data_IF_647888222361
#
_entry.id   IF_647888222361
#
_cell.length_a   1.000
_cell.length_b   1.000
_cell.length_c   1.000
_cell.angle_alpha   90.00
_cell.angle_beta   90.00
_cell.angle_gamma   90.00
#
_symmetry.space_group_name_H-M   'P 1'
#
loop_
_entity.id
_entity.type
_entity.pdbx_description
1 polymer ?
#
# COMPACT_ATOMS: atom_id res chain seq x y z
N UNK A 1 22.25 42.83 -2.26
CA UNK A 1 22.62 43.15 -4.05
C UNK A 1 23.82 41.88 -3.86
N UNK A 2 23.99 41.03 -4.53
CA UNK A 2 23.51 40.19 -5.99
C UNK A 2 23.05 39.38 -5.95
N UNK A 3 21.59 38.74 -5.42
CA UNK A 3 21.14 37.78 -6.79
C UNK A 3 21.53 36.57 -6.59
N UNK A 4 20.36 35.38 -6.15
CA UNK A 4 19.10 35.51 -7.16
C UNK A 4 20.01 34.32 -8.11
N UNK A 5 20.48 33.19 -8.49
CA UNK A 5 20.35 32.46 -9.68
C UNK A 5 20.76 30.88 -9.46
N UNK A 6 19.83 29.90 -9.11
CA UNK A 6 19.73 28.75 -9.07
C UNK A 6 18.16 28.18 -9.06
N UNK A 7 17.19 29.03 -9.21
CA UNK A 7 15.82 28.71 -9.85
C UNK A 7 15.69 28.63 -10.95
N UNK A 8 16.79 28.08 -12.05
CA UNK A 8 16.65 27.38 -13.61
C UNK A 8 17.06 26.24 -14.01
N UNK A 9 17.02 24.96 -13.17
CA UNK A 9 17.50 23.91 -14.01
C UNK A 9 16.39 22.88 -12.98
N UNK A 10 15.22 23.24 -14.57
CA UNK A 10 14.59 22.26 -14.28
C UNK A 10 14.39 20.52 -14.53
N UNK A 11 14.74 19.76 -13.12
CA UNK A 11 15.02 18.21 -13.23
C UNK A 11 13.88 17.53 -12.83
N UNK A 12 13.48 16.38 -12.86
CA UNK A 12 12.24 15.68 -12.14
C UNK A 12 12.63 15.26 -10.99
N UNK A 13 11.96 15.52 -10.48
CA UNK A 13 12.06 15.32 -8.69
C UNK A 13 11.25 13.97 -8.30
N UNK A 14 12.31 12.95 -8.66
CA UNK A 14 11.35 11.22 -8.29
C UNK A 14 10.87 11.25 -6.86
N UNK A 15 9.69 11.47 -6.58
CA UNK A 15 9.30 11.24 -5.56
C UNK A 15 8.50 10.00 -5.77
N UNK A 16 8.43 8.61 -5.29
CA UNK A 16 8.13 7.50 -5.08
C UNK A 16 7.68 7.54 -3.77
N UNK A 17 5.76 7.55 -3.51
CA UNK A 17 4.96 7.11 -2.64
C UNK A 17 4.77 5.88 -2.16
N UNK A 18 5.05 4.96 -1.74
CA UNK A 18 4.36 3.63 -1.15
C UNK A 18 3.86 4.45 0.45
N UNK A 19 2.21 4.38 0.42
CA UNK A 19 1.90 4.69 1.46
C UNK A 19 1.59 2.88 1.82
N UNK A 20 2.31 2.60 2.85
CA UNK A 20 1.54 1.48 3.76
C UNK A 20 0.50 1.91 4.87
N UNK A 21 -0.91 1.35 4.38
CA UNK A 21 -2.22 1.38 4.65
C UNK A 21 -2.03 1.45 6.43
N UNK A 22 -1.17 1.67 7.37
CA UNK A 22 -1.19 1.78 8.73
C UNK A 22 -1.01 2.97 9.28
N UNK A 23 -1.56 3.54 10.11
CA UNK A 23 -1.49 4.82 9.84
C UNK A 23 -0.89 5.69 11.29
N UNK A 24 -0.73 6.64 10.67
CA UNK A 24 0.40 8.06 11.43
C UNK A 24 2.02 7.95 10.27
N UNK A 25 1.34 8.63 9.90
CA UNK A 25 2.66 9.24 9.13
C UNK A 25 3.68 10.08 10.08
N UNK A 26 4.93 9.58 10.10
CA UNK A 26 5.61 10.06 11.41
C UNK A 26 5.62 11.94 10.99
N UNK A 27 5.75 12.71 12.26
CA UNK A 27 6.01 14.43 12.31
C UNK A 27 6.86 14.46 10.88
N UNK A 28 7.89 14.19 10.40
CA UNK A 28 9.01 14.64 9.63
C UNK A 28 8.30 14.05 8.52
N UNK A 29 7.84 12.90 8.41
CA UNK A 29 7.05 13.03 7.09
C UNK A 29 5.86 13.91 6.52
N UNK A 30 5.33 14.15 7.34
CA UNK A 30 4.29 15.43 7.44
C UNK A 30 4.86 17.16 7.43
N UNK A 31 5.85 16.97 7.57
CA UNK A 31 7.20 18.30 7.57
C UNK A 31 7.28 18.17 5.68
N UNK A 32 7.81 17.33 5.59
CA UNK A 32 8.38 16.98 4.43
C UNK A 32 7.10 16.81 3.40
N UNK A 33 6.25 16.50 3.52
CA UNK A 33 4.78 16.12 2.96
C UNK A 33 4.47 18.04 2.65
N UNK A 34 4.09 18.96 4.01
CA UNK A 34 3.77 20.26 3.86
C UNK A 34 5.01 20.84 3.11
N UNK A 35 6.15 20.78 3.16
CA UNK A 35 7.31 21.26 2.08
C UNK A 35 7.32 20.99 0.86
N UNK A 36 6.73 19.81 0.44
CA UNK A 36 6.24 19.63 -0.80
C UNK A 36 5.24 20.07 -1.13
N UNK A 37 3.82 19.96 -0.70
CA UNK A 37 2.77 20.53 -0.83
C UNK A 37 2.58 22.31 -1.13
N UNK A 38 3.84 23.13 -0.36
CA UNK A 38 3.59 23.86 -0.52
C UNK A 38 4.53 24.88 -1.38
N UNK A 39 5.50 23.38 -2.12
CA UNK A 39 5.78 23.68 -3.98
C UNK A 39 4.98 23.96 -5.42
N UNK A 40 3.71 22.90 -4.46
CA UNK A 40 2.69 22.36 -5.47
C UNK A 40 1.25 23.28 -5.23
N UNK A 41 1.26 24.32 -4.17
CA UNK A 41 -0.20 25.13 -4.12
C UNK A 41 -0.28 26.03 -4.56
N UNK A 42 -0.24 25.96 -5.92
CA UNK A 42 -0.96 27.11 -6.83
C UNK A 42 -2.72 26.64 -7.53
N UNK A 43 -2.86 26.00 -7.02
CA UNK A 43 -4.71 25.64 -7.80
C UNK A 43 -5.26 24.03 -6.89
N UNK A 44 -6.40 24.74 -6.51
CA UNK A 44 -7.03 23.88 -5.53
C UNK A 44 -8.77 24.30 -5.82
N UNK A 45 -9.82 23.25 -5.76
CA UNK A 45 -10.09 21.94 -5.55
C UNK A 45 -10.59 20.81 -6.55
N UNK A 46 -11.32 20.15 -6.26
CA UNK A 46 -12.47 18.90 -6.29
C UNK A 46 -12.58 17.59 -6.49
N UNK A 47 -13.65 16.99 -5.72
CA UNK A 47 -14.19 15.92 -4.91
C UNK A 47 -13.79 15.15 -5.57
N UNK A 48 -13.53 13.67 -5.06
CA UNK A 48 -13.74 12.28 -5.26
C UNK A 48 -12.67 11.13 -4.43
N UNK A 49 -12.65 10.19 -4.32
CA UNK A 49 -11.67 9.09 -3.52
C UNK A 49 -10.11 9.99 -2.82
N UNK A 50 -10.12 10.87 -1.40
CA UNK A 50 -9.71 11.86 -1.21
C UNK A 50 -8.07 12.16 -1.61
N UNK A 51 -7.69 10.49 -1.00
CA UNK A 51 -6.11 10.44 -1.43
C UNK A 51 -5.84 9.90 -2.93
N UNK A 52 -6.25 9.14 -3.47
CA UNK A 52 -6.23 9.01 -4.81
C UNK A 52 -5.87 9.65 -5.82
N UNK A 53 -7.23 10.50 -5.99
CA UNK A 53 -7.28 12.04 -6.36
C UNK A 53 -6.35 13.10 -6.46
N UNK A 54 -5.42 12.86 -4.73
CA UNK A 54 -4.31 13.86 -4.65
C UNK A 54 -3.38 12.77 -5.24
N UNK A 55 -3.11 11.77 -5.63
CA UNK A 55 -1.59 10.92 -6.08
C UNK A 55 -1.92 11.45 -7.71
N UNK A 56 -3.15 11.13 -8.24
CA UNK A 56 -3.27 11.29 -9.93
C UNK A 56 -2.81 12.69 -10.20
N UNK A 57 -3.17 14.10 -8.75
CA UNK A 57 -2.95 15.31 -9.14
C UNK A 57 -1.36 15.69 -9.57
N UNK A 58 -0.90 14.33 -8.73
CA UNK A 58 0.55 14.55 -8.54
C UNK A 58 1.09 14.27 -10.27
N UNK A 59 0.40 13.11 -10.12
CA UNK A 59 1.01 12.33 -11.24
C UNK A 59 1.01 13.13 -12.83
N UNK A 60 0.11 13.79 -12.79
CA UNK A 60 -0.08 14.74 -14.20
C UNK A 60 1.00 16.21 -14.05
N UNK A 61 1.55 16.07 -12.83
CA UNK A 61 2.72 17.26 -13.03
C UNK A 61 4.19 17.11 -13.96
N UNK A 62 4.22 17.85 -15.07
CA UNK A 62 5.65 17.69 -16.08
C UNK A 62 6.62 17.62 -14.98
N UNK A 63 6.71 17.70 -14.54
CA UNK A 63 8.17 17.40 -12.99
C UNK A 63 8.17 16.23 -12.44
N UNK A 64 6.70 15.48 -12.63
CA UNK A 64 6.96 14.07 -12.01
C UNK A 64 6.82 12.84 -13.17
N UNK A 65 7.21 11.91 -12.59
CA UNK A 65 7.51 10.32 -13.63
C UNK A 65 7.10 9.54 -12.94
N UNK A 66 6.14 8.17 -13.09
CA UNK A 66 6.29 7.37 -12.58
C UNK A 66 7.23 5.90 -13.23
N UNK A 67 7.52 5.11 -12.68
CA UNK A 67 8.20 3.86 -13.12
C UNK A 67 7.84 2.88 -12.13
N UNK A 68 6.46 2.10 -13.15
CA UNK A 68 6.30 0.95 -12.12
C UNK A 68 7.09 -0.55 -12.89
N UNK A 69 6.96 -1.30 -11.79
CA UNK A 69 7.16 -2.95 -12.75
C UNK A 69 8.79 -2.43 -12.00
N UNK A 70 9.79 -1.65 -11.85
CA UNK A 70 10.80 -1.13 -11.23
C UNK A 70 11.43 -1.67 -10.22
N UNK A 71 12.20 -2.52 -9.86
CA UNK A 71 12.39 -2.93 -8.30
C UNK A 71 13.68 -2.32 -8.13
N UNK A 72 13.90 -1.82 -6.76
CA UNK A 72 15.37 -1.27 -6.02
C UNK A 72 15.82 -2.89 -5.48
N UNK A 73 17.07 -2.39 -6.01
CA UNK A 73 18.52 -3.94 -5.58
C UNK A 73 17.86 -5.53 -6.85
N UNK A 74 16.91 -5.41 -7.76
CA UNK A 74 17.23 -6.03 -8.79
C UNK A 74 16.78 -5.13 -10.13
N UNK A 75 16.31 -4.57 -10.21
CA UNK A 75 15.86 -3.51 -11.88
C UNK A 75 17.28 -2.60 -11.20
N UNK A 76 17.00 -1.94 -10.25
CA UNK A 76 18.43 -0.61 -10.14
C UNK A 76 18.68 -0.49 -9.11
N UNK A 77 20.05 -0.24 -8.53
CA UNK A 77 20.58 -0.24 -7.39
C UNK A 77 20.54 1.07 -6.31
N UNK A 78 20.73 0.97 -5.01
CA UNK A 78 20.41 1.87 -4.22
C UNK A 78 21.87 2.95 -4.79
N UNK A 79 22.69 2.50 -5.22
CA UNK A 79 23.97 3.50 -5.59
C UNK A 79 23.59 4.47 -6.95
N UNK A 80 23.12 3.58 -7.93
CA UNK A 80 22.82 4.31 -9.18
C UNK A 80 22.04 5.19 -9.08
N UNK A 81 20.83 5.03 -8.02
CA UNK A 81 19.80 6.00 -7.78
C UNK A 81 20.40 7.21 -6.91
N UNK A 82 21.44 6.54 -6.15
CA UNK A 82 22.31 8.19 -5.90
C UNK A 82 23.43 8.72 -6.48
N UNK A 83 23.80 8.10 -7.33
CA UNK A 83 24.99 9.16 -8.59
C UNK A 83 23.36 9.68 -9.70
N UNK A 84 22.39 9.31 -9.74
CA UNK A 84 21.96 10.22 -10.67
C UNK A 84 20.56 11.40 -9.93
N UNK A 85 20.12 11.28 -8.47
CA UNK A 85 19.94 11.89 -7.83
C UNK A 85 19.98 13.05 -7.07
N UNK A 86 20.05 13.87 -6.51
CA UNK A 86 20.70 15.27 -5.85
C UNK A 86 20.14 14.04 -4.49
N UNK A 87 18.92 13.54 -4.31
CA UNK A 87 18.09 13.41 -2.80
C UNK A 87 17.47 12.22 -2.89
N UNK A 88 17.20 10.78 -2.54
CA UNK A 88 16.57 9.44 -2.71
C UNK A 88 15.45 9.30 -1.03
N UNK A 89 14.77 9.50 -1.72
CA UNK A 89 13.68 9.34 -0.25
C UNK A 89 12.97 7.57 -0.50
N UNK A 90 13.65 6.65 0.40
CA UNK A 90 13.15 5.32 0.56
C UNK A 90 11.92 5.51 1.38
N UNK A 91 10.45 5.26 0.69
CA UNK A 91 9.61 4.65 0.89
C UNK A 91 8.88 3.70 0.13
N UNK A 92 9.45 2.68 0.76
CA UNK A 92 8.98 1.23 0.17
C UNK A 92 8.02 0.57 0.90
N UNK A 93 7.42 0.86 2.77
CA UNK A 93 6.39 0.32 3.59
C UNK A 93 7.55 -0.75 4.07
N UNK A 94 6.84 -1.32 5.00
CA UNK A 94 7.38 -2.60 5.59
C UNK A 94 6.64 -4.01 5.40
N UNK A 95 7.39 -4.52 4.60
CA UNK A 95 7.08 -5.71 3.59
C UNK A 95 7.38 -7.32 4.59
N UNK A 96 7.94 -7.01 5.27
CA UNK A 96 7.71 -8.45 6.12
C UNK A 96 7.03 -8.44 7.32
N UNK A 97 6.28 -9.86 7.59
CA UNK A 97 5.22 -10.06 8.89
C UNK A 97 5.96 -10.42 10.02
N UNK A 98 5.22 -10.54 11.08
CA UNK A 98 5.99 -10.56 12.61
C UNK A 98 5.29 -11.87 12.45
N UNK A 99 6.36 -13.21 12.03
CA UNK A 99 6.18 -14.75 12.63
C UNK A 99 6.21 -15.21 14.31
N UNK A 100 5.53 -15.85 14.27
CA UNK A 100 4.58 -16.04 15.83
C UNK A 100 5.70 -16.56 16.99
N UNK A 101 6.90 -17.18 15.93
CA UNK A 101 7.96 -18.41 16.83
C UNK A 101 7.55 -19.65 17.49
N UNK A 102 6.22 -19.72 16.85
CA UNK A 102 5.17 -20.93 17.97
C UNK A 102 5.38 -22.71 17.06
N UNK A 103 5.57 -23.28 17.82
CA UNK A 103 5.26 -24.87 17.36
C UNK A 103 3.61 -24.93 16.66
N UNK A 104 4.11 -25.05 14.97
CA UNK A 104 3.39 -25.63 14.04
C UNK A 104 2.28 -24.15 13.70
N UNK A 105 3.51 -22.93 13.28
CA UNK A 105 2.75 -21.83 12.81
C UNK A 105 3.37 -22.19 11.17
N UNK A 106 3.29 -22.99 10.94
CA UNK A 106 3.46 -23.57 9.05
C UNK A 106 2.53 -24.15 8.77
N UNK A 107 1.59 -24.65 9.77
CA UNK A 107 0.44 -25.38 9.42
C UNK A 107 -0.33 -25.02 8.18
N UNK A 108 -1.37 -25.85 7.37
CA UNK A 108 -1.73 -25.20 6.50
C UNK A 108 -3.38 -25.17 6.90
N UNK A 109 -3.67 -23.57 6.86
CA UNK A 109 -4.45 -22.90 7.39
C UNK A 109 -4.46 -21.85 8.26
N UNK A 110 -3.05 -22.20 8.65
CA UNK A 110 -2.29 -20.74 9.62
C UNK A 110 -2.18 -19.73 8.22
N UNK A 111 -2.17 -18.65 8.15
CA UNK A 111 -1.95 -17.64 7.34
C UNK A 111 -1.46 -15.71 8.57
N UNK A 112 -0.45 -15.31 7.65
CA UNK A 112 -0.60 -13.86 8.08
C UNK A 112 -1.70 -13.21 8.10
N UNK A 113 -1.81 -11.94 8.24
CA UNK A 113 -3.37 -11.44 8.26
C UNK A 113 -2.90 -10.48 7.22
N UNK A 114 -1.81 -10.40 7.08
CA UNK A 114 -1.01 -9.11 5.66
C UNK A 114 -1.29 -10.33 4.25
N UNK A 115 -1.26 -11.79 4.44
CA UNK A 115 -1.48 -12.24 3.63
C UNK A 115 -2.96 -12.30 2.81
N UNK A 116 -3.60 -12.74 3.61
CA UNK A 116 -4.94 -12.63 3.42
C UNK A 116 -5.92 -11.53 3.01
N UNK A 117 -5.12 -10.51 3.89
CA UNK A 117 -5.61 -9.01 2.89
C UNK A 117 -4.80 -8.63 1.65
N UNK A 118 -4.06 -9.40 0.83
CA UNK A 118 -3.40 -9.21 -0.12
C UNK A 118 -4.62 -10.30 -1.09
N UNK A 119 -4.69 -11.42 -0.44
CA UNK A 119 -5.84 -12.43 -1.20
C UNK A 119 -6.95 -11.48 -1.60
N UNK A 120 -7.77 -11.13 -0.33
CA UNK A 120 -8.91 -10.47 -1.13
C UNK A 120 -9.08 -9.36 -1.62
N UNK A 121 -7.91 -8.13 -1.85
CA UNK A 121 -7.39 -7.17 -2.88
C UNK A 121 -6.67 -7.42 -3.74
N UNK A 122 -6.69 -9.20 -4.36
CA UNK A 122 -6.41 -9.26 -5.56
C UNK A 122 -4.77 -8.93 -5.95
N UNK A 123 -4.15 -8.72 -4.49
CA UNK A 123 -2.36 -9.12 -5.15
C UNK A 123 -2.12 -9.89 -5.65
N UNK A 124 -1.17 -9.76 -6.44
CA UNK A 124 -0.79 -10.59 -7.23
C UNK A 124 0.20 -11.80 -6.79
N UNK A 125 1.16 -11.52 -5.73
CA UNK A 125 1.34 -12.57 -4.89
C UNK A 125 1.28 -13.16 -4.07
N UNK A 126 0.02 -13.42 -3.91
CA UNK A 126 -1.11 -13.90 -2.70
C UNK A 126 -2.62 -13.93 -3.63
N UNK A 127 -2.78 -13.85 -5.10
CA UNK A 127 -3.59 -14.07 -5.73
C UNK A 127 -4.17 -16.05 -5.45
N UNK A 128 -3.11 -16.90 -6.16
CA UNK A 128 -2.74 -18.27 -5.45
C UNK A 128 -3.06 -18.96 -4.26
N UNK A 129 -3.13 -17.75 -3.58
CA UNK A 129 -3.88 -18.22 -1.73
C UNK A 129 -4.96 -18.79 -1.90
N UNK A 130 -5.45 -19.99 -1.52
CA UNK A 130 -5.97 -21.12 -1.18
C UNK A 130 -6.83 -21.23 0.47
N UNK A 131 -7.15 -20.18 1.16
CA UNK A 131 -7.64 -20.28 2.87
C UNK A 131 -8.84 -21.38 2.67
N UNK A 132 -8.91 -22.08 3.80
CA UNK A 132 -10.20 -23.16 3.51
C UNK A 132 -10.76 -22.75 4.41
N UNK A 133 -11.90 -21.97 3.61
CA UNK A 133 -13.34 -21.62 4.51
C UNK A 133 -14.64 -22.35 4.70
N UNK A 134 -14.16 -23.82 4.54
CA UNK A 134 -15.48 -24.64 4.29
C UNK A 134 -15.30 -25.60 4.97
N UNK A 135 -14.02 -26.19 5.22
CA UNK A 135 -14.06 -27.33 6.49
C UNK A 135 -14.38 -26.88 8.02
N UNK A 136 -14.72 -25.46 8.23
CA UNK A 136 -15.02 -25.22 9.99
C UNK A 136 -15.62 -23.84 9.76
N UNK A 137 -16.61 -23.74 10.67
CA UNK A 137 -17.71 -22.52 10.90
C UNK A 137 -17.15 -21.53 11.84
N UNK A 138 -15.48 -21.97 12.29
CA UNK A 138 -14.75 -21.21 12.83
C UNK A 138 -13.19 -20.27 12.94
N UNK A 139 -13.12 -19.22 12.62
CA UNK A 139 -11.85 -18.46 12.10
C UNK A 139 -11.01 -18.09 13.38
N UNK A 140 -9.88 -18.50 14.27
CA UNK A 140 -9.44 -17.54 15.16
C UNK A 140 -8.25 -16.16 14.32
N UNK A 141 -8.50 -15.60 15.24
CA UNK A 141 -8.00 -14.09 14.67
C UNK A 141 -6.52 -13.94 15.91
N UNK A 142 -5.48 -13.91 15.78
CA UNK A 142 -4.65 -13.69 16.44
C UNK A 142 -3.78 -12.22 16.68
N UNK A 143 -4.72 -11.08 16.79
CA UNK A 143 -4.86 -9.59 17.41
C UNK A 143 -5.71 -9.12 17.72
N UNK A 144 -5.29 -7.28 18.13
CA UNK A 144 -6.42 -6.70 18.43
C UNK A 144 -5.95 -5.48 17.92
N UNK A 145 -5.83 -5.30 16.38
CA UNK A 145 -5.04 -4.18 15.44
C UNK A 145 -6.63 -3.54 14.63
N UNK A 146 -6.54 -2.66 13.58
CA UNK A 146 -7.34 -2.85 12.79
C UNK A 146 -7.67 -3.38 11.22
N UNK A 147 -6.43 -4.34 11.32
CA UNK A 147 -5.76 -5.55 10.62
C UNK A 147 -6.60 -6.66 11.16
N UNK A 148 -6.92 -6.50 12.31
CA UNK A 148 -7.48 -8.12 12.58
C UNK A 148 -8.88 -8.06 12.46
N UNK A 149 -9.57 -6.90 12.76
CA UNK A 149 -10.52 -6.14 12.73
C UNK A 149 -11.57 -6.14 11.17
N UNK A 150 -10.79 -5.65 10.31
CA UNK A 150 -10.63 -5.86 8.54
C UNK A 150 -10.91 -7.46 8.22
N UNK A 151 -10.01 -8.42 8.95
CA UNK A 151 -10.27 -9.01 8.40
C UNK A 151 -11.52 -10.31 8.95
N UNK A 152 -11.72 -10.08 10.35
CA UNK A 152 -13.05 -10.64 10.93
C UNK A 152 -14.03 -9.38 9.89
N UNK A 153 -13.83 -8.75 9.28
CA UNK A 153 -15.18 -7.63 8.55
C UNK A 153 -15.67 -8.50 7.31
N UNK A 154 -13.97 -9.05 6.55
CA UNK A 154 -14.27 -9.85 5.51
C UNK A 154 -15.09 -11.00 5.46
N UNK A 155 -14.35 -11.76 6.59
CA UNK A 155 -15.13 -12.76 6.92
C UNK A 155 -16.41 -12.60 7.37
N UNK A 156 -17.15 -12.04 8.21
CA UNK A 156 -18.31 -12.12 8.64
C UNK A 156 -19.47 -11.35 7.79
N UNK A 157 -19.47 -10.42 6.90
CA UNK A 157 -19.90 -9.80 6.12
C UNK A 157 -20.70 -10.06 4.99
N UNK A 158 -21.92 -9.85 4.99
CA UNK A 158 -22.68 -10.65 3.38
C UNK A 158 -21.98 -10.16 2.47
N UNK A 159 -22.03 -11.32 1.83
CA UNK A 159 -21.52 -11.72 0.49
C UNK A 159 -22.14 -10.69 -0.62
N UNK A 160 -23.32 -10.33 -0.26
CA UNK A 160 -24.34 -9.77 -1.10
C UNK A 160 -23.65 -7.98 -0.89
N UNK A 161 -23.28 -7.82 0.23
CA UNK A 161 -22.33 -6.54 0.22
C UNK A 161 -21.06 -5.96 0.22
N UNK A 162 -20.44 -7.25 0.06
CA UNK A 162 -18.99 -7.53 -0.54
C UNK A 162 -19.22 -7.42 -1.84
N UNK A 163 -19.62 -7.88 -2.48
CA UNK A 163 -20.14 -7.48 -4.34
C UNK A 163 -20.42 -6.59 -4.47
N UNK A 164 -20.53 -5.54 -3.61
CA UNK A 164 -20.82 -3.94 -4.40
C UNK A 164 -19.24 -2.96 -4.14
N UNK A 165 -18.52 -3.69 -3.28
CA UNK A 165 -17.14 -3.42 -3.63
C UNK A 165 -16.47 -3.74 -4.69
N UNK A 166 -15.17 -3.38 -4.50
CA UNK A 166 -13.73 -3.39 -5.32
C UNK A 166 -12.79 -5.27 -4.63
N UNK A 167 -13.59 -5.57 -3.92
CA UNK A 167 -13.05 -7.13 -3.67
C UNK A 167 -12.82 -8.12 -4.79
N UNK A 168 -11.65 -8.66 -4.79
CA UNK A 168 -11.24 -10.00 -5.68
C UNK A 168 -11.95 -11.05 -6.09
N UNK A 169 -12.44 -11.06 -7.27
CA UNK A 169 -13.57 -12.22 -7.52
C UNK A 169 -13.22 -13.13 -7.18
N UNK A 170 -11.59 -14.19 -7.01
CA UNK A 170 -11.65 -14.82 -6.51
C UNK A 170 -12.26 -15.79 -5.25
N UNK A 171 -11.79 -14.36 -4.37
CA UNK A 171 -11.98 -13.95 -2.76
C UNK A 171 -13.16 -14.19 -2.79
N UNK A 172 -14.17 -13.35 -3.40
CA UNK A 172 -15.80 -13.07 -3.41
C UNK A 172 -16.53 -14.31 -3.80
N UNK A 173 -15.62 -15.25 -4.54
CA UNK A 173 -16.36 -16.88 -4.50
C UNK A 173 -16.33 -17.75 -3.54
N UNK A 174 -14.62 -17.42 -2.98
CA UNK A 174 -14.46 -18.66 -2.09
C UNK A 174 -15.42 -17.99 -0.15
N UNK A 175 -15.46 -16.89 -0.52
CA UNK A 175 -16.59 -16.25 0.71
C UNK A 175 -17.73 -16.74 0.30
N UNK A 176 -18.40 -16.93 -0.89
CA UNK A 176 -20.16 -17.36 -1.13
C UNK A 176 -19.82 -18.89 -0.59
N UNK A 177 -19.02 -19.89 -0.65
CA UNK A 177 -18.91 -21.00 -0.04
C UNK A 177 -18.32 -21.04 1.38
N UNK A 178 -18.25 -19.39 2.13
CA UNK A 178 -18.00 -19.77 3.49
C UNK A 178 -18.89 -20.88 4.27
N UNK A 179 -18.01 -21.51 5.28
CA UNK A 179 -19.23 -21.96 6.19
C UNK A 179 -19.04 -20.79 7.93
N UNK A 180 -17.82 -20.23 8.07
CA UNK A 180 -17.14 -19.22 8.75
C UNK A 180 -18.47 -17.97 9.04
#
# INVERSE_FOLDING_TARGET
>A
MKHEETYATNQPCFILFAFNTFGFLALEAVDLLMRLQRIMDNNVMIAGGIVVNQFSRVALNERFSFFGNVSLGSSVSLSELREMYHVVVLAYGAESDRILGIPGEELKGIYSAREFVWWYNGHPDCSDLDPDLKSTDTAVILGQGNVALDVARILLRPTSELAKTDIADHALASLQESSI
#
